data_IF_786566704447
#
_entry.id   IF_786566704447
#
_cell.length_a   1.000
_cell.length_b   1.000
_cell.length_c   1.000
_cell.angle_alpha   90.00
_cell.angle_beta   90.00
_cell.angle_gamma   90.00
#
_symmetry.space_group_name_H-M   'P 1'
#
loop_
_entity.id
_entity.type
_entity.pdbx_description
1 polymer ?
#
# COMPACT_ATOMS: atom_id res chain seq x y z
N UNK A 1 -31.22 -19.63 11.36
CA UNK A 1 -31.55 -18.91 10.04
C UNK A 1 -31.12 -17.56 9.45
N UNK A 2 -30.52 -18.12 8.14
CA UNK A 2 -29.24 -17.57 7.40
C UNK A 2 -30.37 -16.61 6.61
N UNK A 3 -29.49 -15.09 6.57
CA UNK A 3 -30.30 -14.12 5.55
C UNK A 3 -29.25 -14.03 4.81
N UNK A 4 -29.96 -14.58 3.45
CA UNK A 4 -29.50 -14.66 2.24
C UNK A 4 -28.76 -13.36 1.66
N UNK A 5 -27.54 -13.46 1.01
CA UNK A 5 -26.81 -12.33 0.15
C UNK A 5 -27.73 -13.11 -1.66
N UNK A 6 -28.23 -11.88 -1.93
CA UNK A 6 -29.04 -11.92 -3.66
C UNK A 6 -27.76 -11.89 -4.42
N UNK A 7 -27.06 -12.90 -5.14
CA UNK A 7 -26.15 -13.26 -6.21
C UNK A 7 -27.05 -13.06 -7.28
N UNK A 8 -26.74 -12.05 -8.54
CA UNK A 8 -27.10 -12.10 -9.61
C UNK A 8 -26.44 -12.19 -10.63
N UNK A 9 -26.43 -13.09 -11.77
CA UNK A 9 -25.61 -13.48 -12.61
C UNK A 9 -26.03 -12.60 -13.70
N UNK A 10 -25.18 -11.60 -13.69
CA UNK A 10 -25.08 -11.33 -15.76
C UNK A 10 -24.68 -11.95 -16.91
N UNK A 11 -25.26 -12.40 -17.68
CA UNK A 11 -24.26 -13.06 -18.79
C UNK A 11 -24.45 -12.29 -20.09
N UNK A 12 -22.66 -12.03 -20.58
CA UNK A 12 -22.78 -11.42 -21.44
C UNK A 12 -23.00 -11.70 -22.57
N UNK A 13 -23.31 -10.78 -23.72
CA UNK A 13 -23.90 -10.56 -24.84
C UNK A 13 -23.57 -9.93 -25.41
N UNK A 14 -22.60 -10.01 -26.57
CA UNK A 14 -21.68 -9.73 -27.03
C UNK A 14 -22.64 -8.90 -28.83
N UNK A 15 -23.06 -7.60 -28.84
CA UNK A 15 -22.92 -6.89 -30.12
C UNK A 15 -22.30 -5.50 -29.75
N UNK A 16 -21.58 -5.63 -31.08
CA UNK A 16 -21.14 -4.12 -31.63
C UNK A 16 -21.86 -3.39 -32.41
N UNK A 17 -21.21 -2.00 -32.08
CA UNK A 17 -20.80 -0.66 -33.65
C UNK A 17 -19.93 0.11 -32.74
N UNK A 18 -19.68 1.21 -33.63
CA UNK A 18 -18.17 1.77 -33.66
C UNK A 18 -18.03 3.17 -32.54
N UNK A 19 -16.84 3.25 -31.97
CA UNK A 19 -16.47 4.11 -31.32
C UNK A 19 -16.93 5.69 -31.03
N UNK A 20 -17.51 6.27 -30.07
CA UNK A 20 -17.35 7.91 -30.43
C UNK A 20 -16.61 8.73 -29.62
N UNK A 21 -15.66 9.38 -29.95
CA UNK A 21 -15.16 10.07 -28.98
C UNK A 21 -15.49 10.87 -28.05
N UNK A 22 -15.38 10.67 -27.02
CA UNK A 22 -15.50 11.46 -25.93
C UNK A 22 -14.24 12.47 -25.61
N UNK A 23 -14.70 13.85 -25.26
CA UNK A 23 -14.09 14.86 -24.92
C UNK A 23 -13.02 14.81 -23.62
N UNK A 24 -11.96 15.09 -23.42
CA UNK A 24 -11.01 15.25 -22.40
C UNK A 24 -11.79 15.83 -21.09
N UNK A 25 -11.84 14.69 -20.07
CA UNK A 25 -12.02 14.92 -18.79
C UNK A 25 -10.46 15.62 -18.43
N UNK A 26 -10.82 16.38 -17.47
CA UNK A 26 -9.68 16.93 -16.50
C UNK A 26 -8.68 16.07 -15.54
N UNK A 27 -7.51 15.25 -16.14
CA UNK A 27 -6.98 14.20 -15.52
C UNK A 27 -6.20 14.93 -14.17
N UNK A 28 -7.05 14.88 -13.55
CA UNK A 28 -6.70 15.01 -11.84
C UNK A 28 -6.06 13.08 -11.52
N UNK A 29 -4.47 13.42 -11.57
CA UNK A 29 -3.43 12.06 -12.01
C UNK A 29 -2.79 12.11 -10.33
N UNK A 30 -4.47 11.85 -9.38
CA UNK A 30 -3.81 11.36 -7.94
C UNK A 30 -3.82 9.48 -8.42
N UNK A 31 -3.06 9.41 -7.92
CA UNK A 31 -1.72 7.83 -8.24
C UNK A 31 -3.03 6.57 -6.98
N UNK A 32 -3.13 5.96 -7.71
CA UNK A 32 -4.02 5.03 -7.35
C UNK A 32 -3.26 4.36 -5.77
N UNK A 33 -3.47 4.63 -4.64
CA UNK A 33 -2.69 3.87 -3.27
C UNK A 33 -2.88 2.66 -3.19
N UNK A 34 -1.63 1.82 -2.90
CA UNK A 34 -2.00 -0.01 -2.77
C UNK A 34 -2.66 -0.17 -1.67
N UNK A 35 -3.42 0.63 -0.78
CA UNK A 35 -4.27 0.22 0.34
C UNK A 35 -5.77 -0.25 -0.17
N UNK A 36 -5.33 -1.41 0.45
CA UNK A 36 -7.06 -1.73 0.35
C UNK A 36 -8.19 -0.85 1.63
N UNK A 37 -9.32 -0.52 0.74
CA UNK A 37 -10.62 -0.03 1.40
C UNK A 37 -11.82 -0.66 1.54
N UNK A 38 -11.95 -1.41 2.06
CA UNK A 38 -13.86 -1.85 1.70
C UNK A 38 -14.93 -0.90 2.41
N UNK A 39 -15.64 -0.79 1.74
CA UNK A 39 -17.13 -0.53 2.47
C UNK A 39 -18.10 -1.20 2.76
N UNK A 40 -18.76 -0.88 3.76
CA UNK A 40 -19.90 -1.61 4.68
C UNK A 40 -21.05 -1.22 3.73
N UNK A 41 -21.66 -1.72 3.35
CA UNK A 41 -22.81 -0.98 2.29
C UNK A 41 -23.93 -1.02 3.32
N UNK A 42 -24.31 -1.90 4.48
CA UNK A 42 -25.35 -1.37 5.58
C UNK A 42 -24.93 -0.10 6.52
N UNK A 43 -23.85 0.13 6.90
CA UNK A 43 -23.09 1.79 7.81
C UNK A 43 -23.41 3.15 6.41
N UNK A 44 -22.94 2.27 5.06
CA UNK A 44 -21.97 3.07 4.13
C UNK A 44 -20.91 3.65 5.01
N UNK A 45 -19.86 2.90 5.59
CA UNK A 45 -18.67 2.77 6.46
C UNK A 45 -17.62 2.27 5.67
N UNK A 46 -16.44 3.41 5.02
CA UNK A 46 -15.48 2.83 4.53
C UNK A 46 -14.24 2.93 5.36
N UNK A 47 -14.17 1.53 5.74
CA UNK A 47 -12.95 1.03 6.19
C UNK A 47 -11.28 0.93 5.16
N UNK A 48 -10.30 1.23 6.02
CA UNK A 48 -9.04 0.94 5.82
C UNK A 48 -8.52 -0.25 6.21
N UNK A 49 -7.76 -1.37 5.46
CA UNK A 49 -7.41 -2.60 5.66
C UNK A 49 -6.65 -2.52 6.24
N UNK A 50 -6.06 -2.81 7.78
CA UNK A 50 -4.96 -2.42 8.19
C UNK A 50 -4.14 -4.18 9.06
N UNK A 51 -3.78 -4.92 7.98
CA UNK A 51 -3.03 -5.65 9.36
C UNK A 51 -2.05 -5.55 10.16
N UNK A 52 -1.49 -4.28 10.37
CA UNK A 52 -0.47 -3.28 10.82
C UNK A 52 -0.97 -3.35 12.31
N UNK A 53 -2.49 -3.04 12.19
CA UNK A 53 -3.55 -2.46 13.55
C UNK A 53 -4.09 -3.46 14.38
N UNK A 54 -3.62 -3.71 15.79
CA UNK A 54 -3.66 -5.06 16.57
C UNK A 54 -5.70 -4.67 16.92
N UNK A 55 -5.85 -3.59 16.57
CA UNK A 55 -7.70 -3.47 16.92
C UNK A 55 -8.55 -2.73 15.59
N UNK A 56 -9.59 -2.94 15.62
CA UNK A 56 -9.96 -2.30 14.58
C UNK A 56 -11.24 -0.84 15.25
N UNK A 57 -11.10 0.04 14.52
CA UNK A 57 -11.69 1.18 15.43
C UNK A 57 -12.48 1.81 14.31
N UNK A 58 -13.66 2.68 14.63
CA UNK A 58 -14.16 4.04 14.19
C UNK A 58 -14.18 5.25 14.48
N UNK A 59 -13.83 6.18 13.64
CA UNK A 59 -13.96 7.55 14.66
C UNK A 59 -15.22 8.21 15.42
N UNK A 60 -14.69 8.47 16.46
CA UNK A 60 -15.78 9.09 17.69
C UNK A 60 -16.25 10.24 16.25
N UNK A 61 -17.61 10.37 16.55
CA UNK A 61 -17.96 11.46 15.97
C UNK A 61 -18.24 12.43 16.43
N UNK A 62 -18.14 13.49 16.18
CA UNK A 62 -18.20 14.84 16.83
C UNK A 62 -19.66 15.18 18.06
N UNK A 63 -19.51 14.80 18.93
CA UNK A 63 -20.53 14.68 19.76
C UNK A 63 -19.50 15.23 21.18
N UNK A 64 -19.88 16.44 21.96
CA UNK A 64 -19.31 16.85 23.08
C UNK A 64 -19.78 15.65 24.22
N UNK A 65 -19.39 14.58 23.92
CA UNK A 65 -18.92 13.55 24.93
C UNK A 65 -18.62 13.94 26.41
N UNK A 66 -19.30 13.53 27.17
CA UNK A 66 -19.10 14.01 29.25
C UNK A 66 -18.38 13.24 29.25
N UNK A 67 -17.18 13.94 29.94
CA UNK A 67 -16.04 13.28 30.94
C UNK A 67 -16.41 12.09 31.35
N UNK A 68 -17.25 11.03 31.23
CA UNK A 68 -17.96 9.88 32.11
C UNK A 68 -17.70 8.29 31.17
N UNK A 69 -17.43 8.45 30.35
CA UNK A 69 -17.53 7.09 29.55
C UNK A 69 -15.89 6.61 29.96
N UNK A 70 -15.80 5.68 31.03
CA UNK A 70 -14.34 5.11 31.48
C UNK A 70 -13.56 5.25 30.50
N UNK A 71 -12.47 5.69 31.06
CA UNK A 71 -11.07 4.96 30.04
C UNK A 71 -10.53 3.89 30.60
N UNK A 72 -10.87 2.55 29.63
CA UNK A 72 -10.68 1.63 29.80
C UNK A 72 -9.68 0.97 28.74
N UNK A 73 -9.25 1.72 27.48
CA UNK A 73 -8.22 1.46 26.77
C UNK A 73 -7.68 2.67 26.12
N UNK A 74 -6.46 2.68 26.66
CA UNK A 74 -5.34 3.39 25.68
C UNK A 74 -4.99 2.48 24.40
N UNK A 75 -4.76 3.46 23.56
CA UNK A 75 -4.12 3.20 21.69
C UNK A 75 -3.13 3.73 21.78
N UNK A 76 -2.27 3.31 20.79
CA UNK A 76 -1.27 4.02 20.58
C UNK A 76 -0.92 3.90 19.13
N UNK A 77 -0.41 4.53 18.31
CA UNK A 77 0.18 4.61 17.19
C UNK A 77 1.20 4.31 17.21
N UNK A 78 1.54 3.92 16.01
CA UNK A 78 3.29 3.00 15.57
C UNK A 78 4.21 3.95 15.89
N UNK A 79 4.25 5.54 15.82
CA UNK A 79 5.47 6.41 16.59
C UNK A 79 5.01 6.77 18.19
N UNK A 80 4.13 6.07 18.69
CA UNK A 80 4.15 6.10 20.22
C UNK A 80 3.21 6.95 20.82
N UNK A 81 2.56 8.05 19.58
CA UNK A 81 1.31 8.76 20.07
C UNK A 81 0.18 8.36 20.60
N UNK A 82 -0.37 9.23 21.39
CA UNK A 82 -1.70 8.69 22.06
C UNK A 82 -2.61 8.17 21.44
N UNK A 83 -3.66 7.68 21.20
CA UNK A 83 -4.99 7.71 20.36
C UNK A 83 -6.00 7.97 21.44
N UNK A 84 -7.06 8.87 22.15
CA UNK A 84 -7.88 9.40 22.54
C UNK A 84 -8.96 7.80 22.04
N UNK A 85 -9.30 7.17 23.01
CA UNK A 85 -10.54 6.34 22.52
C UNK A 85 -12.31 7.31 23.88
N UNK A 86 -13.14 6.74 23.27
CA UNK A 86 -14.24 7.35 23.80
C UNK A 86 -15.17 6.27 23.75
N UNK A 87 -15.28 4.84 24.34
CA UNK A 87 -15.48 3.82 24.01
C UNK A 87 -15.50 3.03 23.01
N UNK A 88 -16.66 2.24 22.95
CA UNK A 88 -17.00 0.82 22.17
C UNK A 88 -18.27 0.86 21.71
N UNK A 89 -18.37 0.56 20.13
CA UNK A 89 -19.88 0.60 19.32
C UNK A 89 -19.66 -0.42 18.68
N UNK A 90 -20.90 -1.36 18.45
CA UNK A 90 -21.49 -2.74 17.97
C UNK A 90 -21.83 -2.27 16.45
N UNK A 91 -21.00 -2.82 15.39
CA UNK A 91 -21.83 -2.56 14.34
C UNK A 91 -22.34 -3.86 13.80
N UNK A 92 -23.41 -3.51 13.26
CA UNK A 92 -24.44 -5.00 12.29
C UNK A 92 -24.35 -4.98 11.23
N UNK A 93 -24.24 -5.51 10.51
CA UNK A 93 -24.86 -7.27 10.69
C UNK A 93 -23.60 -7.94 11.17
N UNK A 94 -22.19 -7.58 11.08
CA UNK A 94 -21.40 -8.37 11.53
C UNK A 94 -21.05 -8.68 13.52
N UNK A 95 -21.68 -7.96 13.67
CA UNK A 95 -21.66 -8.07 15.64
C UNK A 95 -20.43 -8.01 16.01
N UNK A 96 -19.48 -7.21 15.37
CA UNK A 96 -18.26 -6.54 15.71
C UNK A 96 -18.60 -5.57 16.80
N UNK A 97 -17.50 -5.70 17.95
CA UNK A 97 -17.41 -4.45 18.61
C UNK A 97 -16.20 -3.71 18.55
N UNK A 98 -16.30 -2.43 17.66
CA UNK A 98 -15.58 -1.61 17.46
C UNK A 98 -14.89 -0.17 18.28
N UNK A 99 -13.73 0.10 18.68
CA UNK A 99 -13.39 0.96 19.73
C UNK A 99 -13.65 2.41 19.14
N UNK A 100 -14.16 3.36 19.88
CA UNK A 100 -14.48 4.74 19.46
C UNK A 100 -13.20 5.20 19.20
N UNK A 101 -12.64 5.74 18.38
CA UNK A 101 -11.18 6.60 18.52
C UNK A 101 -11.22 7.99 18.21
N UNK A 102 -10.10 8.82 17.95
CA UNK A 102 -9.49 9.85 17.68
C UNK A 102 -9.23 9.95 16.14
N UNK A 103 -9.71 8.98 15.28
CA UNK A 103 -9.44 8.54 13.91
C UNK A 103 -9.98 8.97 13.10
N UNK A 104 -9.13 9.67 11.92
CA UNK A 104 -10.13 10.17 10.64
C UNK A 104 -10.39 9.24 9.56
N UNK A 105 -10.55 8.14 9.74
CA UNK A 105 -11.37 6.93 8.76
C UNK A 105 -11.14 5.70 9.93
N UNK A 106 -12.02 4.97 9.53
CA UNK A 106 -12.73 3.02 10.32
C UNK A 106 -11.79 2.70 10.06
N UNK A 107 -10.50 1.66 10.86
CA UNK A 107 -9.57 0.79 10.21
C UNK A 107 -10.18 -0.59 10.50
N UNK A 108 -9.74 -1.64 10.26
CA UNK A 108 -10.23 -2.90 9.82
C UNK A 108 -8.76 -3.75 10.45
N UNK A 109 -8.56 -3.96 11.98
CA UNK A 109 -7.29 -4.15 12.25
C UNK A 109 -7.21 -5.88 12.19
N UNK A 110 -5.80 -6.15 12.82
CA UNK A 110 -5.85 -7.76 12.99
C UNK A 110 -6.83 -8.88 13.49
N UNK A 111 -7.46 -8.14 14.72
CA UNK A 111 -8.44 -8.97 15.51
C UNK A 111 -9.59 -9.03 14.45
N UNK A 112 -10.14 -7.93 13.69
CA UNK A 112 -11.25 -8.36 12.98
C UNK A 112 -10.80 -9.61 12.11
N UNK A 113 -9.66 -9.06 11.00
CA UNK A 113 -9.15 -10.13 10.09
C UNK A 113 -8.91 -11.65 10.78
N UNK A 114 -8.40 -11.79 11.57
CA UNK A 114 -8.45 -13.08 12.32
C UNK A 114 -9.35 -13.65 12.77
N UNK A 115 -10.58 -12.93 13.76
CA UNK A 115 -11.77 -13.25 13.91
C UNK A 115 -12.62 -13.93 12.83
N UNK A 116 -12.90 -13.39 11.58
CA UNK A 116 -13.57 -13.99 10.59
C UNK A 116 -12.59 -14.46 9.53
N UNK A 117 -11.31 -14.84 9.88
CA UNK A 117 -10.75 -15.83 8.88
C UNK A 117 -10.55 -14.76 7.73
N UNK A 118 -9.74 -13.83 7.49
CA UNK A 118 -10.12 -12.99 5.90
C UNK A 118 -8.64 -12.91 5.64
N UNK A 119 -8.52 -13.27 4.44
CA UNK A 119 -6.94 -13.00 3.80
C UNK A 119 -7.01 -11.30 3.20
N UNK A 120 -6.02 -10.80 3.10
CA UNK A 120 -5.97 -9.92 2.51
C UNK A 120 -5.35 -9.51 1.06
N UNK A 121 -6.20 -9.64 0.15
CA UNK A 121 -5.21 -9.93 -1.36
C UNK A 121 -5.20 -8.09 -1.92
N UNK A 122 -4.38 -7.36 -1.86
CA UNK A 122 -3.73 -6.58 -2.20
C UNK A 122 -3.69 -5.99 -3.98
N UNK A 123 -3.05 -7.18 -4.62
CA UNK A 123 -3.15 -7.02 -6.10
C UNK A 123 -4.36 -7.16 -6.64
N UNK A 124 -5.47 -8.29 -5.95
CA UNK A 124 -6.22 -8.36 -6.66
C UNK A 124 -7.70 -7.32 -5.98
N UNK A 125 -6.85 -6.54 -5.45
CA UNK A 125 -8.10 -5.56 -4.14
C UNK A 125 -9.20 -6.07 -3.73
N UNK A 126 -8.90 -7.35 -3.22
CA UNK A 126 -10.51 -8.06 -2.35
C UNK A 126 -9.85 -8.79 -0.94
N UNK A 127 -10.82 -8.85 0.09
CA UNK A 127 -10.74 -9.48 1.30
C UNK A 127 -11.27 -11.16 0.68
N UNK A 128 -10.86 -12.02 1.47
CA UNK A 128 -11.26 -12.98 0.92
C UNK A 128 -11.78 -14.11 1.93
N UNK A 129 -12.69 -14.73 2.36
CA UNK A 129 -12.98 -15.31 3.29
C UNK A 129 -12.35 -17.01 3.07
N UNK A 130 -11.80 -17.46 3.52
CA UNK A 130 -10.82 -18.41 3.69
C UNK A 130 -11.19 -19.80 4.45
N UNK A 131 -12.59 -19.60 4.39
CA UNK A 131 -13.55 -21.01 4.80
C UNK A 131 -14.30 -20.83 3.16
N UNK A 132 -14.97 -20.08 3.24
CA UNK A 132 -15.66 -20.37 2.21
C UNK A 132 -15.55 -19.74 0.42
N UNK A 133 -14.11 -18.79 0.82
CA UNK A 133 -13.99 -18.77 -0.79
C UNK A 133 -14.84 -17.47 -1.21
N UNK A 134 -15.29 -16.67 -0.43
CA UNK A 134 -16.28 -15.85 -0.56
C UNK A 134 -15.39 -14.50 -0.86
N UNK A 135 -15.58 -13.53 -1.22
CA UNK A 135 -14.66 -12.42 -1.79
C UNK A 135 -15.33 -11.41 -1.60
N UNK A 136 -14.72 -9.75 -1.25
CA UNK A 136 -15.62 -8.74 -1.06
C UNK A 136 -14.86 -7.80 -1.63
N UNK A 137 -14.75 -7.41 -3.19
CA UNK A 137 -14.06 -6.41 -4.08
C UNK A 137 -13.94 -4.93 -2.99
N UNK A 138 -12.24 -4.68 -2.68
CA UNK A 138 -12.45 -3.48 -1.82
C UNK A 138 -11.86 -2.45 -3.19
N UNK A 139 -12.07 -1.08 -2.82
CA UNK A 139 -11.66 -0.05 -3.80
C UNK A 139 -10.09 0.32 -3.22
N UNK A 140 -9.30 0.37 -4.33
CA UNK A 140 -7.98 1.57 -4.26
C UNK A 140 -8.81 2.86 -4.15
N UNK A 141 -8.59 3.42 -3.15
CA UNK A 141 -8.46 4.63 -2.47
C UNK A 141 -7.79 5.58 -2.70
N UNK A 142 -7.93 6.99 -3.47
CA UNK A 142 -7.17 7.63 -3.39
C UNK A 142 -7.42 8.97 -2.99
N UNK A 143 -7.10 8.56 -1.41
CA UNK A 143 -6.91 9.50 -0.32
C UNK A 143 -5.99 10.23 0.10
N UNK A 144 -6.42 11.75 0.96
CA UNK A 144 -5.55 12.20 1.28
C UNK A 144 -5.16 12.15 3.27
N UNK A 145 -5.08 11.04 3.25
CA UNK A 145 -5.04 10.70 4.71
C UNK A 145 -3.06 10.54 4.96
N UNK A 146 -3.14 11.30 6.36
CA UNK A 146 -1.46 10.67 7.29
C UNK A 146 -1.40 9.07 6.90
N UNK A 147 -0.36 9.00 6.45
CA UNK A 147 0.09 7.64 6.39
C UNK A 147 1.50 7.90 5.88
N UNK A 148 2.57 6.80 6.34
CA UNK A 148 3.95 6.88 6.02
C UNK A 148 4.29 6.96 4.36
N UNK A 149 4.53 8.76 3.72
CA UNK A 149 4.56 9.03 2.37
C UNK A 149 5.87 9.36 2.52
N UNK A 150 6.55 8.84 1.20
CA UNK A 150 7.64 9.34 0.62
C UNK A 150 7.38 10.95 0.18
N UNK A 151 6.44 11.35 0.37
CA UNK A 151 6.38 13.09 0.57
C UNK A 151 4.94 13.83 1.14
N UNK A 152 5.74 14.57 2.47
CA UNK A 152 4.70 15.36 3.47
C UNK A 152 3.76 15.94 2.72
N UNK A 153 2.46 16.39 2.93
CA UNK A 153 1.37 16.85 2.01
C UNK A 153 1.32 18.31 2.65
N UNK A 154 2.29 18.92 3.60
CA UNK A 154 2.10 20.33 3.43
C UNK A 154 3.65 21.05 3.37
N UNK A 155 4.33 20.27 2.51
CA UNK A 155 5.79 20.45 1.90
C UNK A 155 5.48 21.52 0.37
N UNK A 156 5.86 22.65 0.72
CA UNK A 156 5.99 23.78 -1.10
C UNK A 156 6.32 22.72 -2.18
N UNK A 157 7.10 21.91 -2.36
CA UNK A 157 7.02 21.15 -3.53
C UNK A 157 6.19 19.76 -3.57
N UNK A 158 5.20 19.41 -2.68
CA UNK A 158 4.51 18.45 -2.69
C UNK A 158 4.12 17.78 -4.24
N UNK A 159 3.13 19.08 -5.07
CA UNK A 159 2.81 18.60 -6.22
C UNK A 159 4.11 18.25 -7.14
N UNK A 160 4.83 18.85 -7.09
CA UNK A 160 6.27 18.60 -8.17
C UNK A 160 6.39 17.28 -7.44
N UNK A 161 6.96 17.10 -6.24
CA UNK A 161 7.37 15.67 -6.32
C UNK A 161 6.28 14.19 -6.50
N UNK A 162 4.78 14.71 -6.07
CA UNK A 162 4.05 14.20 -6.91
C UNK A 162 3.70 13.69 -8.44
N UNK A 163 3.91 14.76 -8.77
CA UNK A 163 4.18 14.73 -10.28
C UNK A 163 5.83 13.50 -10.76
N UNK A 164 6.90 13.54 -9.86
CA UNK A 164 7.84 12.82 -10.36
C UNK A 164 7.94 11.68 -8.89
N UNK A 165 7.21 11.00 -8.62
CA UNK A 165 7.45 9.86 -7.29
C UNK A 165 8.67 9.30 -7.21
N UNK A 166 9.21 8.89 -8.51
CA UNK A 166 10.36 8.15 -8.51
C UNK A 166 11.50 8.93 -8.15
N UNK A 167 11.71 10.02 -8.13
CA UNK A 167 12.69 10.61 -6.78
C UNK A 167 12.58 10.28 -5.41
N UNK A 168 11.60 10.20 -4.90
CA UNK A 168 11.10 9.69 -3.62
C UNK A 168 10.86 8.66 -3.08
N UNK A 169 10.62 7.40 -4.32
CA UNK A 169 10.68 6.19 -4.01
C UNK A 169 12.19 5.57 -3.76
N UNK A 170 12.38 4.42 -2.96
CA UNK A 170 13.54 3.88 -2.81
C UNK A 170 13.82 2.91 -4.25
N UNK A 171 15.31 3.73 -4.96
CA UNK A 171 15.16 2.85 -6.73
C UNK A 171 15.28 1.69 -6.22
N UNK A 172 14.32 1.06 -7.27
CA UNK A 172 14.48 -0.23 -8.23
C UNK A 172 15.59 -0.27 -9.08
N UNK A 173 16.73 -0.85 -8.81
CA UNK A 173 17.45 -0.70 -10.14
C UNK A 173 17.17 -2.08 -11.19
N UNK A 174 15.95 -2.30 -11.34
CA UNK A 174 15.11 -3.48 -11.80
C UNK A 174 14.91 -2.71 -12.81
N UNK A 175 14.84 -1.77 -13.23
CA UNK A 175 13.98 -0.49 -14.30
C UNK A 175 15.08 -0.58 -15.48
N UNK A 176 14.97 -0.73 -16.91
CA UNK A 176 15.48 -0.24 -17.84
C UNK A 176 15.64 1.72 -17.73
N UNK A 177 16.87 1.85 -18.32
CA UNK A 177 16.97 3.03 -18.08
C UNK A 177 15.63 3.48 -19.82
N UNK A 178 15.20 5.23 -19.24
CA UNK A 178 13.82 5.22 -20.31
C UNK A 178 14.92 5.80 -21.67
N UNK A 179 15.68 6.25 -21.96
CA UNK A 179 16.23 6.89 -22.77
C UNK A 179 17.52 5.95 -23.36
N UNK A 180 16.74 5.93 -24.68
CA UNK A 180 17.55 5.16 -25.80
C UNK A 180 19.74 5.53 -25.62
N UNK A 181 19.85 6.72 -25.29
CA UNK A 181 21.49 6.45 -24.73
C UNK A 181 22.25 5.45 -24.14
N UNK A 182 23.34 5.03 -24.62
CA UNK A 182 23.88 3.94 -24.03
C UNK A 182 25.05 4.80 -24.15
N UNK A 183 26.20 5.25 -22.66
CA UNK A 183 27.61 5.20 -22.91
C UNK A 183 28.19 4.05 -23.33
N UNK A 184 28.89 4.38 -24.31
CA UNK A 184 29.49 3.45 -24.97
C UNK A 184 31.27 3.86 -25.06
N UNK A 185 32.11 3.09 -24.57
CA UNK A 185 33.74 3.74 -24.45
C UNK A 185 33.67 2.98 -26.13
N UNK A 186 34.30 3.54 -26.75
CA UNK A 186 34.64 3.42 -28.22
C UNK A 186 36.58 2.84 -27.90
N UNK A 187 36.86 1.96 -27.99
CA UNK A 187 37.62 0.98 -27.69
C UNK A 187 38.63 0.91 -28.83
N UNK A 188 39.85 1.63 -29.64
CA UNK A 188 40.49 0.63 -30.89
C UNK A 188 41.45 0.30 -30.80
N UNK A 189 41.93 -0.86 -30.42
CA UNK A 189 42.73 -1.68 -30.89
C UNK A 189 42.86 -2.98 -29.64
N UNK A 190 43.75 -3.89 -29.14
CA UNK A 190 43.63 -5.24 -28.65
C UNK A 190 43.69 -4.38 -27.27
N UNK A 191 42.61 -4.82 -26.12
CA UNK A 191 42.91 -4.23 -24.50
C UNK A 191 44.37 -4.22 -24.07
N UNK A 192 44.01 -3.41 -23.47
CA UNK A 192 45.10 -3.48 -22.50
C UNK A 192 45.27 -3.71 -21.16
N UNK A 193 45.52 -4.72 -21.16
CA UNK A 193 45.68 -5.47 -19.58
C UNK A 193 46.58 -4.96 -18.81
N UNK A 194 46.61 -4.52 -17.48
CA UNK A 194 47.51 -4.64 -16.56
C UNK A 194 46.89 -4.95 -15.40
N UNK A 195 47.53 -6.15 -14.88
CA UNK A 195 47.59 -6.99 -13.38
C UNK A 195 46.86 -6.54 -12.54
N UNK A 196 45.57 -6.30 -12.29
CA UNK A 196 44.57 -5.46 -11.35
C UNK A 196 45.74 -5.22 -9.42
N UNK A 197 45.65 -4.19 -9.22
CA UNK A 197 46.23 -4.46 -7.91
C UNK A 197 45.63 -4.86 -7.02
N UNK A 198 46.23 -5.83 -5.73
CA UNK A 198 45.51 -6.19 -4.40
C UNK A 198 44.85 -4.95 -3.82
N UNK A 199 43.98 -5.12 -3.66
CA UNK A 199 42.92 -4.22 -2.76
C UNK A 199 43.96 -4.26 -1.27
N UNK A 200 43.71 -3.32 -0.05
CA UNK A 200 44.00 -3.57 1.20
C UNK A 200 42.75 -4.62 2.22
N UNK A 201 43.57 -5.28 2.81
CA UNK A 201 42.33 -6.16 3.21
C UNK A 201 40.80 -5.40 3.78
N UNK A 202 41.43 -4.47 4.72
CA UNK A 202 39.94 -3.67 4.72
C UNK A 202 39.31 -3.08 3.91
N UNK A 203 39.87 -2.58 2.85
CA UNK A 203 39.17 -2.22 1.69
C UNK A 203 38.52 -3.57 1.16
N UNK A 204 39.17 -4.79 0.69
CA UNK A 204 38.63 -6.09 0.04
C UNK A 204 37.21 -6.31 0.53
N UNK A 205 37.37 -6.51 2.12
CA UNK A 205 36.70 -6.57 3.14
C UNK A 205 34.96 -5.99 2.88
N UNK A 206 34.87 -4.55 2.49
CA UNK A 206 34.10 -3.54 2.47
C UNK A 206 33.76 -4.14 0.72
N UNK A 207 34.51 -3.78 0.19
CA UNK A 207 34.05 -3.81 -1.06
C UNK A 207 33.42 -4.84 -1.81
N UNK A 208 33.85 -6.34 -1.47
CA UNK A 208 33.07 -7.48 -1.24
C UNK A 208 32.05 -7.52 -0.81
N UNK A 209 31.28 -7.35 0.43
CA UNK A 209 30.45 -6.93 1.05
C UNK A 209 29.39 -6.09 0.11
N UNK A 210 29.79 -5.36 -0.44
CA UNK A 210 28.99 -4.42 -0.73
C UNK A 210 28.70 -5.03 -2.47
N UNK A 211 29.63 -5.93 -3.19
CA UNK A 211 29.35 -6.49 -4.32
C UNK A 211 28.42 -8.00 -4.35
N UNK A 212 28.44 -8.36 -2.96
CA UNK A 212 27.57 -9.61 -2.63
C UNK A 212 26.14 -9.22 -2.44
N UNK A 213 26.01 -7.76 -1.89
CA UNK A 213 24.59 -7.26 -1.73
C UNK A 213 24.14 -6.76 -3.28
N UNK A 214 24.96 -5.93 -4.14
CA UNK A 214 24.67 -5.64 -5.41
C UNK A 214 24.32 -6.99 -6.31
N UNK A 215 24.83 -7.94 -5.87
CA UNK A 215 24.78 -9.03 -7.20
C UNK A 215 22.94 -9.98 -5.98
N UNK A 216 22.95 -9.88 -5.08
CA UNK A 216 22.00 -10.47 -4.23
C UNK A 216 20.58 -9.55 -4.51
N UNK A 217 20.90 -7.95 -4.79
CA UNK A 217 19.49 -7.24 -5.19
C UNK A 217 19.30 -7.04 -6.87
N UNK A 218 20.40 -7.56 -7.22
CA UNK A 218 20.21 -8.05 -9.26
C UNK A 218 20.72 -6.61 -9.74
N UNK A 219 21.80 -5.66 -9.32
CA UNK A 219 22.42 -5.01 -10.09
C UNK A 219 23.51 -5.64 -10.99
N UNK A 220 24.38 -6.65 -10.35
CA UNK A 220 25.12 -7.37 -10.98
C UNK A 220 25.08 -8.98 -11.10
N UNK A 221 25.50 -9.13 -11.91
CA UNK A 221 25.54 -10.91 -12.28
C UNK A 221 27.43 -11.30 -12.62
N UNK A 222 27.36 -12.34 -12.01
CA UNK A 222 28.74 -12.66 -12.31
C UNK A 222 28.67 -13.75 -13.41
N UNK A 223 29.30 -12.88 -14.73
CA UNK A 223 29.57 -13.88 -15.60
C UNK A 223 31.14 -14.78 -16.04
N UNK A 224 30.12 -15.87 -16.03
CA UNK A 224 31.55 -16.99 -16.03
C UNK A 224 31.75 -17.15 -17.51
N UNK A 225 33.15 -16.85 -17.81
CA UNK A 225 33.53 -16.97 -18.91
C UNK A 225 34.68 -18.74 -19.30
N UNK A 226 33.55 -19.53 -19.89
CA UNK A 226 34.15 -20.42 -20.58
C UNK A 226 35.28 -20.17 -21.39
#
# INVERSE_FOLDING_TARGET
MFGTVHLENEKNIERGKLKSVQPAADVCTIRPTHRLCVTDLHSGLRFLVDTGANVSVIPAAKRPFSDSASDSYKLYAANGTEIRTYGTKKLRPYSWTFILADVKQPILGADFLSYHKLLVDVNGRKLIDAVTNLNVIGSIVTHRSATIKTIEMNNPYHELLSAYPDITKPVCYKETPKHNILHHIETTGPPVFARARPLAPEKYSKVKKEFEYMQQIGICIIIKLY
#
